data_IF_973958936411
#
_entry.id   IF_973958936411
#
_cell.length_a   1.000
_cell.length_b   1.000
_cell.length_c   1.000
_cell.angle_alpha   90.00
_cell.angle_beta   90.00
_cell.angle_gamma   90.00
#
_symmetry.space_group_name_H-M   'P 1'
#
loop_
_entity.id
_entity.type
_entity.pdbx_description
1 polymer ?
#
# COMPACT_ATOMS: atom_id res chain seq x y z
N UNK A 1 -43.94 35.84 35.96
CA UNK A 1 -43.33 36.47 34.56
C UNK A 1 -42.61 35.69 33.67
N UNK A 2 -43.41 35.08 32.54
CA UNK A 2 -43.71 34.80 32.01
C UNK A 2 -42.65 34.95 30.41
N UNK A 3 -41.90 34.54 29.65
CA UNK A 3 -41.22 34.60 28.34
C UNK A 3 -39.54 34.34 29.19
N UNK A 4 -39.05 33.23 28.02
CA UNK A 4 -39.45 33.05 26.30
C UNK A 4 -38.49 31.58 25.99
N UNK A 5 -39.37 31.17 25.42
CA UNK A 5 -38.76 29.86 24.64
C UNK A 5 -37.71 30.27 23.50
N UNK A 6 -36.60 29.17 23.20
CA UNK A 6 -35.82 29.34 22.24
C UNK A 6 -35.12 28.17 22.20
N UNK A 7 -35.47 27.11 21.02
CA UNK A 7 -34.50 25.72 20.38
C UNK A 7 -33.30 26.39 19.50
N UNK A 8 -32.39 24.80 19.76
CA UNK A 8 -31.43 24.74 18.74
C UNK A 8 -30.62 23.67 19.84
N UNK A 9 -30.74 22.20 19.66
CA UNK A 9 -30.35 21.00 18.19
C UNK A 9 -29.02 21.73 18.02
N UNK A 10 -28.11 21.04 18.45
CA UNK A 10 -26.34 20.14 17.57
C UNK A 10 -26.12 18.79 18.26
N UNK A 11 -25.94 17.60 18.15
CA UNK A 11 -25.02 17.29 18.35
C UNK A 11 -23.62 17.15 17.63
N UNK A 12 -22.76 17.49 17.39
CA UNK A 12 -21.68 17.50 16.83
C UNK A 12 -20.19 17.91 17.13
N UNK A 13 -19.40 16.49 17.67
CA UNK A 13 -18.09 16.60 17.41
C UNK A 13 -17.96 14.94 17.60
N UNK A 14 -18.12 14.36 16.31
CA UNK A 14 -17.72 12.75 16.38
C UNK A 14 -15.66 13.24 16.67
N UNK A 15 -15.72 12.86 17.70
CA UNK A 15 -14.39 12.93 17.86
C UNK A 15 -13.41 11.70 16.92
N UNK A 16 -12.90 12.42 16.13
CA UNK A 16 -12.07 11.67 14.89
C UNK A 16 -10.99 10.83 15.57
N UNK A 17 -11.46 9.29 15.20
CA UNK A 17 -10.94 7.79 14.61
C UNK A 17 -10.09 8.23 13.67
N UNK A 18 -9.06 9.71 13.53
CA UNK A 18 -7.76 9.27 12.68
C UNK A 18 -7.03 8.40 13.50
N UNK A 19 -6.64 6.73 13.71
CA UNK A 19 -5.63 5.96 13.03
C UNK A 19 -5.22 5.83 11.87
N UNK A 20 -5.14 6.58 11.36
CA UNK A 20 -4.29 7.12 9.97
C UNK A 20 -3.18 7.86 10.73
N UNK A 21 -2.11 7.87 11.70
CA UNK A 21 -0.68 8.22 12.44
C UNK A 21 -0.16 7.55 11.32
N UNK A 22 0.15 7.72 9.58
CA UNK A 22 1.63 7.42 9.46
C UNK A 22 2.61 9.10 9.64
N UNK A 23 3.10 8.29 10.45
CA UNK A 23 3.93 9.19 11.56
C UNK A 23 4.73 9.18 12.62
N UNK A 24 6.39 8.54 11.43
CA UNK A 24 7.35 7.72 12.22
C UNK A 24 8.41 8.10 11.16
N UNK A 25 8.90 9.65 11.41
CA UNK A 25 10.21 10.17 11.11
C UNK A 25 10.68 9.40 10.36
N UNK A 26 11.20 9.77 9.00
CA UNK A 26 12.32 9.99 8.11
C UNK A 26 12.67 9.14 7.05
N UNK A 27 12.37 7.96 6.70
CA UNK A 27 12.35 7.22 6.04
C UNK A 27 11.04 6.58 5.20
N UNK A 28 10.91 5.92 4.04
CA UNK A 28 9.54 5.46 3.44
C UNK A 28 9.66 4.27 4.09
N UNK A 29 8.79 3.88 5.40
CA UNK A 29 8.64 3.10 5.99
C UNK A 29 8.04 1.69 4.67
N UNK A 30 8.74 0.96 5.00
CA UNK A 30 8.25 -0.23 4.28
C UNK A 30 7.45 -1.01 4.22
N UNK A 31 6.62 -0.70 3.18
CA UNK A 31 5.43 -1.76 3.06
C UNK A 31 5.00 -3.52 3.30
N UNK A 32 4.16 -3.66 3.80
CA UNK A 32 3.40 -4.78 4.39
C UNK A 32 3.72 -6.05 2.79
N UNK A 33 3.48 -7.17 3.15
CA UNK A 33 3.14 -7.80 2.09
C UNK A 33 1.39 -7.68 1.75
N UNK A 34 0.72 -7.19 2.82
CA UNK A 34 -0.77 -7.40 2.62
C UNK A 34 -0.80 -5.85 1.35
N UNK A 35 -0.38 -4.75 1.97
CA UNK A 35 0.07 -3.52 1.24
C UNK A 35 0.51 -3.85 -0.18
N UNK A 36 1.61 -4.86 -0.36
CA UNK A 36 2.17 -4.90 -1.70
C UNK A 36 1.29 -6.11 -2.31
N UNK A 37 0.05 -7.09 -1.86
CA UNK A 37 -0.48 -7.87 -2.55
C UNK A 37 -1.83 -6.95 -3.28
N UNK A 38 -2.24 -6.27 -2.85
CA UNK A 38 -3.18 -5.40 -2.99
C UNK A 38 -2.91 -4.74 -4.32
N UNK A 39 -1.37 -3.88 -4.46
CA UNK A 39 -1.98 -3.50 -5.41
C UNK A 39 -1.70 -4.87 -6.55
N UNK A 40 -1.12 -6.05 -6.21
CA UNK A 40 -1.60 -7.24 -7.82
C UNK A 40 -2.62 -7.46 -7.90
N UNK A 41 -3.89 -7.17 -6.62
CA UNK A 41 -5.11 -7.97 -7.12
C UNK A 41 -6.04 -6.47 -7.35
N UNK A 42 -6.30 -5.52 -6.51
CA UNK A 42 -7.13 -4.69 -6.56
C UNK A 42 -6.43 -3.56 -7.33
N UNK A 43 -4.96 -3.49 -7.61
CA UNK A 43 -4.39 -2.04 -8.14
C UNK A 43 -4.18 -2.51 -9.34
N UNK A 44 -4.03 -3.61 -9.92
CA UNK A 44 -3.59 -4.05 -11.10
C UNK A 44 -4.88 -3.48 -12.17
N UNK A 45 -5.96 -3.30 -11.71
CA UNK A 45 -7.08 -2.67 -12.52
C UNK A 45 -6.92 -1.40 -12.86
N UNK A 46 -6.46 -0.91 -12.00
CA UNK A 46 -6.20 0.95 -11.88
C UNK A 46 -4.64 1.17 -12.78
N UNK A 47 -3.87 0.30 -12.72
CA UNK A 47 -2.26 -0.17 -13.74
C UNK A 47 -2.96 -0.84 -14.88
N UNK A 48 -4.19 -1.10 -15.45
CA UNK A 48 -4.39 -1.05 -16.55
C UNK A 48 -3.83 -3.09 -17.15
N UNK A 49 -3.43 -3.35 -15.66
CA UNK A 49 -2.77 -5.23 -15.95
C UNK A 49 -4.45 -6.04 -15.22
N UNK A 50 -3.63 -7.27 -15.74
CA UNK A 50 -4.24 -8.33 -14.61
C UNK A 50 -4.70 -8.30 -13.36
N UNK A 51 -5.53 -8.50 -12.68
CA UNK A 51 -5.41 -9.06 -11.46
C UNK A 51 -4.82 -10.37 -11.17
N UNK A 52 -4.04 -10.64 -10.35
CA UNK A 52 -3.14 -11.83 -9.77
C UNK A 52 -4.97 -12.52 -8.77
N UNK A 53 -4.82 -13.83 -9.04
CA UNK A 53 -5.25 -14.29 -7.91
C UNK A 53 -4.41 -13.92 -6.45
N UNK A 54 -5.44 -14.15 -4.90
CA UNK A 54 -4.89 -13.30 -3.90
C UNK A 54 -3.76 -14.58 -3.39
N UNK A 55 -3.42 -15.81 -3.47
CA UNK A 55 -2.54 -16.32 -3.12
C UNK A 55 -1.11 -16.47 -4.07
N UNK A 56 -1.09 -15.93 -5.42
CA UNK A 56 -0.11 -15.49 -6.20
C UNK A 56 0.13 -14.29 -5.58
N UNK A 57 -0.66 -13.37 -5.99
CA UNK A 57 -0.52 -11.95 -5.19
C UNK A 57 0.38 -11.91 -3.77
N UNK A 58 -0.34 -12.45 -2.91
CA UNK A 58 0.45 -12.75 -1.74
C UNK A 58 1.94 -13.17 -1.45
N UNK A 59 2.13 -14.44 -2.55
CA UNK A 59 3.69 -15.05 -2.25
C UNK A 59 4.15 -14.45 -3.00
N UNK A 60 3.81 -13.25 -4.10
CA UNK A 60 5.03 -12.43 -4.51
C UNK A 60 4.97 -11.49 -3.79
N UNK A 61 4.01 -10.89 -2.95
CA UNK A 61 3.96 -9.96 -2.41
C UNK A 61 5.00 -9.95 -0.84
N UNK A 62 5.10 -11.48 -0.57
CA UNK A 62 6.12 -12.13 0.60
C UNK A 62 7.60 -11.53 0.13
N UNK A 63 7.46 -12.20 -1.29
CA UNK A 63 9.04 -12.30 -1.46
C UNK A 63 9.61 -10.77 -1.65
N UNK A 64 8.67 -9.83 -2.26
CA UNK A 64 8.67 -8.63 -2.05
C UNK A 64 9.04 -7.60 -1.12
N UNK A 65 8.41 -8.09 0.37
CA UNK A 65 8.34 -7.37 1.46
C UNK A 65 10.06 -8.16 2.38
N UNK A 66 10.44 -9.44 2.50
CA UNK A 66 11.40 -9.95 2.61
C UNK A 66 12.93 -9.69 1.23
N UNK A 67 12.70 -8.88 0.46
CA UNK A 67 13.59 -8.67 -0.71
C UNK A 67 14.92 -7.77 -0.43
N UNK A 68 16.16 -7.45 -1.18
CA UNK A 68 16.82 -6.61 -1.04
C UNK A 68 16.74 -5.36 -1.35
N UNK A 69 15.01 -4.89 -1.96
CA UNK A 69 14.48 -4.47 -3.07
C UNK A 69 14.45 -3.20 -1.49
N UNK A 70 15.02 -1.57 -1.53
CA UNK A 70 14.62 -0.74 -1.16
C UNK A 70 12.87 -0.39 -0.66
N UNK A 71 13.05 0.40 0.68
CA UNK A 71 11.55 0.58 0.77
C UNK A 71 11.08 1.38 0.60
N UNK A 72 11.92 2.52 -0.23
CA UNK A 72 11.16 3.51 -0.83
C UNK A 72 10.57 3.24 -2.45
N UNK A 73 11.65 1.89 -3.11
CA UNK A 73 10.97 1.58 -4.45
C UNK A 73 9.37 1.00 -4.10
N UNK A 74 9.44 -0.11 -2.98
CA UNK A 74 8.19 -0.89 -2.49
C UNK A 74 7.20 0.40 -2.16
N UNK A 75 7.39 1.33 -1.56
CA UNK A 75 6.68 2.28 -1.07
C UNK A 75 5.66 2.67 -2.16
N UNK A 76 6.52 3.52 -3.34
CA UNK A 76 6.51 4.01 -4.41
C UNK A 76 5.54 3.17 -5.25
N UNK A 77 5.61 1.72 -5.26
CA UNK A 77 5.07 0.98 -6.04
C UNK A 77 3.59 0.93 -5.33
N UNK A 78 3.54 1.03 -4.03
CA UNK A 78 2.22 0.72 -3.44
C UNK A 78 1.26 2.19 -3.59
N UNK A 79 2.00 3.54 -3.42
CA UNK A 79 1.49 4.76 -3.62
C UNK A 79 0.94 5.13 -4.80
N UNK A 80 1.56 4.29 -5.88
CA UNK A 80 1.66 4.11 -7.45
C UNK A 80 2.39 5.37 -7.80
N UNK A 81 3.60 5.87 -7.32
CA UNK A 81 4.03 7.26 -7.44
C UNK A 81 4.38 7.34 -8.84
N UNK A 82 4.10 7.71 -9.89
CA UNK A 82 4.35 8.02 -11.31
C UNK A 82 5.92 8.61 -11.43
N UNK A 83 6.19 9.55 -10.19
CA UNK A 83 7.26 10.45 -10.08
C UNK A 83 8.63 9.77 -9.69
N UNK A 84 8.16 8.27 -9.02
CA UNK A 84 9.27 8.05 -8.46
C UNK A 84 10.05 7.28 -9.75
N UNK A 85 11.90 7.55 -9.49
CA UNK A 85 12.74 7.01 -10.43
C UNK A 85 13.65 6.26 -10.15
N UNK A 86 13.50 5.13 -9.73
CA UNK A 86 14.13 3.77 -9.63
C UNK A 86 15.57 4.04 -10.08
N UNK A 87 16.67 3.36 -9.42
CA UNK A 87 18.36 3.71 -9.93
C UNK A 87 18.41 2.21 -10.60
N UNK A 88 19.12 2.31 -11.55
CA UNK A 88 19.52 0.70 -12.68
C UNK A 88 19.65 -0.44 -11.52
N UNK A 89 19.73 -0.24 -10.52
CA UNK A 89 20.46 -1.57 -9.70
C UNK A 89 19.02 -1.97 -8.65
N UNK A 90 18.08 -0.74 -8.13
CA UNK A 90 16.96 -1.45 -7.98
C UNK A 90 15.73 -1.48 -8.78
N UNK A 91 15.86 -1.42 -10.34
CA UNK A 91 15.09 -1.94 -11.30
C UNK A 91 15.62 -3.01 -11.22
N UNK A 92 16.90 -4.00 -11.34
CA UNK A 92 17.30 -5.38 -11.45
C UNK A 92 16.87 -5.64 -10.61
N UNK A 93 16.93 -5.78 -9.17
CA UNK A 93 16.89 -6.22 -7.91
C UNK A 93 15.23 -6.83 -7.82
N UNK A 94 13.96 -5.41 -8.45
CA UNK A 94 12.58 -5.48 -8.18
C UNK A 94 12.63 -6.56 -9.37
N UNK A 95 13.11 -6.66 -10.68
CA UNK A 95 12.82 -7.45 -11.54
C UNK A 95 12.91 -8.75 -11.27
N UNK A 96 14.40 -9.01 -11.19
CA UNK A 96 15.00 -10.32 -10.41
C UNK A 96 14.06 -11.25 -8.97
N UNK A 97 13.65 -9.98 -8.37
CA UNK A 97 12.90 -10.79 -7.14
C UNK A 97 11.28 -11.45 -7.82
N UNK A 98 11.02 -10.20 -8.81
CA UNK A 98 9.32 -10.39 -8.84
C UNK A 98 9.35 -11.98 -10.19
N UNK A 99 10.87 -12.28 -10.77
CA UNK A 99 10.86 -12.92 -11.70
C UNK A 99 10.87 -14.33 -10.58
N UNK A 100 11.96 -14.55 -10.06
CA UNK A 100 11.88 -15.29 -9.22
C UNK A 100 10.77 -15.86 -8.07
N UNK A 101 10.59 -14.86 -7.79
CA UNK A 101 8.78 -14.97 -6.99
C UNK A 101 7.52 -15.36 -7.97
N UNK A 102 7.78 -14.98 -9.31
CA UNK A 102 6.33 -15.50 -9.61
C UNK A 102 7.14 -17.34 -10.24
N UNK A 103 8.27 -17.23 -10.12
CA UNK A 103 8.76 -19.12 -10.64
C UNK A 103 8.15 -20.02 -9.87
N UNK A 104 8.80 -19.52 -8.60
CA UNK A 104 8.47 -20.28 -6.97
C UNK A 104 7.06 -20.39 -6.91
N UNK A 105 5.86 -19.19 -6.53
CA UNK A 105 4.26 -19.02 -6.62
C UNK A 105 3.98 -19.50 -7.22
N UNK A 106 4.08 -19.94 -8.76
CA UNK A 106 3.43 -20.63 -9.86
C UNK A 106 3.20 -22.23 -9.77
N UNK A 107 4.53 -22.74 -9.38
CA UNK A 107 4.95 -23.97 -8.89
C UNK A 107 4.53 -24.47 -7.63
N UNK A 108 4.42 -23.56 -6.63
CA UNK A 108 4.07 -23.68 -5.09
C UNK A 108 2.70 -24.52 -5.13
#
# INVERSE_FOLDING_TARGET
>A
MSKRNIFLVLPMAAALALSACGGGSGGAERPSADEIADVFTSGAEELGGVALPEEQATCIAEALEASDVSDETLRAMVDLDEDYSPSDEETTLFTDTITSAATECVTG
#
